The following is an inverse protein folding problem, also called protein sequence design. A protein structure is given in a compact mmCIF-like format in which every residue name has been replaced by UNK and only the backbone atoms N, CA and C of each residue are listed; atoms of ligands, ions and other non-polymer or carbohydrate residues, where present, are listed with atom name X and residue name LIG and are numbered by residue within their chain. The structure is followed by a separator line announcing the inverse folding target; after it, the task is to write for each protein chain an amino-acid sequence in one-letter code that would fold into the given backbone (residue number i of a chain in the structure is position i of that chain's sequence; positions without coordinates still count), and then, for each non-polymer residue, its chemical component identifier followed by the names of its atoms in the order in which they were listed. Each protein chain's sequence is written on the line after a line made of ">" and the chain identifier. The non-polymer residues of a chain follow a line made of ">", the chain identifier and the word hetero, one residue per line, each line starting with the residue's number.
data_IF_587077057251
#
_entry.id   IF_587077057251
#
_cell.length_a   1.000
_cell.length_b   1.000
_cell.length_c   1.000
_cell.angle_alpha   90.00
_cell.angle_beta   90.00
_cell.angle_gamma   90.00
#
_symmetry.space_group_name_H-M   'P 1'
#
loop_
_entity.id
_entity.type
_entity.pdbx_description
1 polymer ?
#
# COMPACT_ATOMS: atom_id res chain seq x y z
N UNK A 1 7.40 3.02 -6.46
CA UNK A 1 7.29 2.16 -5.29
C UNK A 1 5.46 1.93 -4.88
N UNK A 2 5.79 0.24 -4.49
CA UNK A 2 4.62 -0.15 -4.00
C UNK A 2 4.18 -0.67 -2.44
N UNK A 3 3.15 0.31 -1.74
CA UNK A 3 3.24 0.29 -0.28
C UNK A 3 1.72 -0.41 -0.26
N UNK A 4 1.38 -0.83 1.12
CA UNK A 4 0.71 -1.71 1.54
C UNK A 4 0.16 -1.59 3.00
N UNK A 5 -0.90 -0.67 3.02
CA UNK A 5 -1.59 -0.28 4.19
C UNK A 5 -2.60 -1.50 4.65
N UNK A 6 -1.82 -2.15 5.95
CA UNK A 6 -2.60 -2.95 6.52
C UNK A 6 -3.84 -3.20 7.25
N UNK A 7 -4.49 -3.90 7.86
CA UNK A 7 -5.21 -3.39 9.28
C UNK A 7 -5.61 -4.54 9.62
N UNK A 8 -5.65 -5.49 10.54
CA UNK A 8 -6.04 -6.61 10.68
C UNK A 8 -6.34 -7.38 12.18
N UNK A 9 -6.80 -7.55 12.54
CA UNK A 9 -7.36 -7.98 13.92
C UNK A 9 -7.41 -7.01 14.96
N UNK A 10 -6.86 -6.88 16.55
CA UNK A 10 -7.12 -5.98 17.19
C UNK A 10 -5.50 -4.96 17.47
N UNK A 11 -4.71 -5.45 16.49
CA UNK A 11 -3.51 -4.82 16.69
C UNK A 11 -3.72 -3.74 15.76
N UNK A 12 -2.14 -3.07 15.74
CA UNK A 12 -2.18 -1.38 14.98
C UNK A 12 -1.79 -1.74 13.54
N UNK A 13 -2.65 -0.62 12.96
CA UNK A 13 -2.44 -0.49 11.82
C UNK A 13 -0.87 -0.82 11.39
N UNK A 14 -0.39 -1.34 10.34
CA UNK A 14 1.04 -1.75 9.39
C UNK A 14 0.89 -0.47 8.47
N UNK A 15 2.19 -0.21 8.28
CA UNK A 15 2.85 0.00 6.73
C UNK A 15 4.07 -0.63 6.18
N UNK A 16 3.83 -1.24 5.09
CA UNK A 16 4.74 -2.20 4.67
C UNK A 16 4.91 -1.42 3.42
N UNK A 17 6.05 -1.39 2.66
CA UNK A 17 6.45 -0.81 1.35
C UNK A 17 7.52 -1.31 0.52
N UNK A 18 7.40 -1.40 -0.56
CA UNK A 18 8.89 -2.16 -1.48
C UNK A 18 9.09 -0.53 -2.89
N UNK A 19 10.57 -0.97 -2.65
CA UNK A 19 11.03 0.38 -3.58
C UNK A 19 11.70 -0.08 -4.37
N UNK A 20 11.84 0.37 -5.70
CA UNK A 20 12.26 0.19 -7.14
C UNK A 20 12.99 1.50 -7.50
N UNK A 21 13.71 1.03 -8.05
CA UNK A 21 13.88 1.96 -9.44
C UNK A 21 13.37 1.75 -10.63
N UNK A 22 12.53 2.75 -11.49
CA UNK A 22 11.98 2.90 -12.83
C UNK A 22 10.13 1.98 -12.63
N UNK A 23 9.26 2.02 -13.30
CA UNK A 23 8.21 1.82 -13.22
C UNK A 23 8.04 0.38 -12.88
N UNK A 24 7.21 0.46 -11.83
CA UNK A 24 6.78 -1.37 -11.38
C UNK A 24 5.88 -2.03 -12.68
N UNK A 25 6.15 -3.22 -13.00
CA UNK A 25 5.90 -4.35 -13.97
C UNK A 25 4.71 -5.49 -13.48
N UNK A 26 3.55 -6.09 -13.83
CA UNK A 26 2.82 -6.95 -12.93
C UNK A 26 3.54 -7.96 -12.38
N UNK A 27 4.95 -8.29 -13.01
CA UNK A 27 5.62 -9.15 -11.87
C UNK A 27 6.47 -8.44 -11.06
N UNK A 28 6.31 -7.34 -10.92
CA UNK A 28 6.93 -6.76 -9.52
C UNK A 28 6.08 -6.32 -8.22
N UNK A 29 4.45 -6.20 -9.00
CA UNK A 29 3.58 -6.56 -8.16
C UNK A 29 3.23 -7.40 -7.77
N UNK A 30 3.44 -8.70 -8.19
CA UNK A 30 3.51 -10.11 -7.64
C UNK A 30 3.96 -10.33 -6.67
N UNK A 31 5.64 -10.26 -7.31
CA UNK A 31 6.16 -10.04 -6.13
C UNK A 31 6.09 -8.95 -4.94
N UNK A 32 5.70 -7.73 -4.76
CA UNK A 32 5.34 -7.29 -3.61
C UNK A 32 4.23 -7.98 -3.21
N UNK A 33 2.94 -8.49 -3.53
CA UNK A 33 2.08 -9.11 -2.92
C UNK A 33 2.77 -10.66 -2.53
N UNK A 34 3.15 -10.87 -3.08
CA UNK A 34 3.89 -12.52 -1.83
C UNK A 34 4.80 -11.97 -0.61
N UNK A 35 5.43 -11.03 -0.80
CA UNK A 35 6.16 -10.37 0.28
C UNK A 35 5.38 -9.79 0.94
N UNK A 36 4.59 -8.98 1.08
CA UNK A 36 3.35 -8.79 2.21
C UNK A 36 2.78 -9.73 2.68
N UNK A 37 2.07 -10.96 1.91
CA UNK A 37 1.39 -12.11 2.26
C UNK A 37 2.58 -12.80 3.46
N UNK A 38 3.56 -12.74 3.44
CA UNK A 38 4.77 -13.55 4.02
C UNK A 38 4.78 -12.57 5.55
N UNK A 39 5.07 -11.25 5.23
CA UNK A 39 5.01 -9.97 6.09
C UNK A 39 3.84 -10.06 7.12
N UNK A 40 2.86 -9.79 6.92
CA UNK A 40 1.57 -10.03 7.44
C UNK A 40 1.07 -11.46 7.92
N UNK A 41 1.71 -12.64 7.47
CA UNK A 41 1.36 -14.04 8.06
C UNK A 41 -0.21 -14.21 7.69
N UNK A 42 -1.04 -13.48 7.16
CA UNK A 42 -2.43 -14.08 6.90
C UNK A 42 -2.96 -13.81 5.06
N UNK A 43 -4.07 -14.28 5.19
CA UNK A 43 -4.48 -14.21 3.71
C UNK A 43 -5.20 -12.81 3.55
N UNK A 44 -5.00 -11.97 2.30
CA UNK A 44 -4.86 -10.36 2.12
C UNK A 44 -6.09 -9.93 1.77
N UNK A 45 -7.13 -9.78 1.78
CA UNK A 45 -7.96 -8.68 1.15
C UNK A 45 -7.71 -7.42 0.81
N UNK A 46 -6.67 -7.66 -0.64
CA UNK A 46 -6.53 -6.60 -1.24
C UNK A 46 -7.45 -5.64 -1.96
N UNK A 47 -7.48 -4.01 -1.43
CA UNK A 47 -8.29 -2.80 -1.85
C UNK A 47 -7.39 -2.43 -2.59
N UNK A 48 -7.46 -2.27 -4.05
CA UNK A 48 -6.80 -1.32 -4.74
C UNK A 48 -7.44 -0.56 -6.32
N UNK A 49 -6.66 0.75 -6.84
CA UNK A 49 -7.24 1.30 -7.59
C UNK A 49 -7.71 0.59 -8.85
N UNK A 50 -7.99 1.50 -9.64
CA UNK A 50 -8.00 0.75 -11.03
C UNK A 50 -7.14 1.36 -12.13
N UNK A 51 -5.74 1.32 -11.99
CA UNK A 51 -4.39 1.30 -12.58
C UNK A 51 -4.10 0.07 -13.35
N UNK A 52 -4.07 0.18 -14.71
CA UNK A 52 -3.73 -0.52 -15.70
C UNK A 52 -2.60 -1.65 -15.31
N UNK A 53 -1.86 -1.75 -14.70
CA UNK A 53 -0.73 -3.21 -13.76
C UNK A 53 -1.42 -3.85 -13.32
N UNK A 54 -2.80 -3.23 -12.52
CA UNK A 54 -3.68 -3.95 -12.03
C UNK A 54 -4.42 -5.24 -12.57
N UNK A 55 -4.77 -4.92 -13.65
CA UNK A 55 -5.94 -5.52 -14.89
C UNK A 55 -4.79 -6.14 -15.27
N UNK A 56 -3.32 -6.78 -15.77
CA UNK A 56 -3.11 -7.33 -16.55
C UNK A 56 -3.02 -8.63 -16.66
N UNK A 57 -3.13 -9.76 -17.32
CA UNK A 57 -3.94 -10.98 -17.43
C UNK A 57 -2.67 -11.71 -16.31
N UNK A 58 -1.58 -11.99 -16.51
CA UNK A 58 -0.62 -12.13 -15.74
C UNK A 58 -1.51 -12.36 -13.84
N UNK A 59 -1.37 -10.81 -13.77
CA UNK A 59 -1.84 -10.23 -12.69
C UNK A 59 -2.63 -11.35 -11.53
N UNK A 60 -4.31 -11.26 -12.68
CA UNK A 60 -5.35 -11.76 -12.43
C UNK A 60 -5.28 -13.27 -12.35
N UNK A 61 -4.59 -13.71 -13.50
CA UNK A 61 -4.26 -15.39 -13.62
C UNK A 61 -2.92 -15.96 -11.82
N UNK A 62 -2.27 -15.08 -11.29
CA UNK A 62 -1.50 -15.11 -9.68
C UNK A 62 -2.65 -15.10 -8.57
N UNK A 63 -3.06 -14.17 -9.15
CA UNK A 63 -4.34 -13.83 -7.76
C UNK A 63 -5.33 -15.14 -7.86
N UNK A 64 -5.99 -15.35 -8.93
CA UNK A 64 -7.46 -16.53 -9.65
C UNK A 64 -6.30 -17.79 -9.31
N UNK A 65 -4.97 -18.33 -9.09
CA UNK A 65 -4.38 -19.72 -8.28
C UNK A 65 -4.08 -19.34 -6.87
N UNK A 66 -3.83 -18.58 -6.34
CA UNK A 66 -3.65 -18.80 -4.87
C UNK A 66 -5.15 -18.14 -4.34
N UNK A 67 -6.40 -18.60 -4.36
CA UNK A 67 -7.46 -17.69 -3.45
C UNK A 67 -7.59 -17.94 -1.77
N UNK A 68 -6.48 -19.24 -1.69
CA UNK A 68 -6.00 -19.27 -0.54
C UNK A 68 -5.55 -17.93 0.42
N UNK A 69 -4.79 -16.86 -0.61
CA UNK A 69 -3.81 -16.55 0.06
C UNK A 69 -4.32 -14.86 -0.43
N UNK A 70 -5.08 -14.61 -1.70
CA UNK A 70 -5.45 -13.21 -1.73
C UNK A 70 -6.97 -13.04 -2.17
N UNK A 71 -7.52 -12.38 -1.65
CA UNK A 71 -8.75 -11.53 -2.07
C UNK A 71 -8.59 -10.46 -2.96
N UNK A 72 -9.13 -10.24 -4.07
CA UNK A 72 -9.37 -8.74 -5.03
C UNK A 72 -11.13 -7.85 -4.90
N UNK A 73 -10.47 -6.81 -4.36
CA UNK A 73 -11.68 -5.57 -4.38
C UNK A 73 -11.21 -4.70 -4.68
N UNK A 74 -11.76 -4.33 -6.13
CA UNK A 74 -11.90 -2.90 -6.83
C UNK A 74 -12.50 -1.56 -5.80
N UNK A 75 -11.37 -0.33 -5.88
CA UNK A 75 -12.19 0.51 -5.44
C UNK A 75 -13.10 1.52 -6.91
N UNK A 76 -13.84 2.13 -6.48
CA UNK A 76 -14.68 3.27 -7.55
C UNK A 76 -13.80 3.37 -8.88
N UNK A 77 -13.51 3.81 -9.97
CA UNK A 77 -12.86 4.78 -10.44
C UNK A 77 -12.69 6.12 -9.60
N UNK A 78 -11.78 6.82 -10.13
CA UNK A 78 -11.70 8.08 -9.20
C UNK A 78 -11.99 8.48 -8.09
N UNK A 79 -11.90 7.38 -6.96
CA UNK A 79 -12.37 7.46 -6.02
C UNK A 79 -10.88 7.49 -4.79
N UNK A 80 -9.72 8.53 -4.54
CA UNK A 80 -8.67 8.19 -4.20
C UNK A 80 -8.43 8.46 -2.74
N UNK A 81 -9.82 9.20 -2.42
CA UNK A 81 -9.88 9.16 -0.99
C UNK A 81 -10.35 7.70 0.00
N UNK A 82 -10.93 6.58 -1.03
CA UNK A 82 -11.38 5.65 -0.54
C UNK A 82 -10.08 4.43 0.21
N UNK A 83 -9.07 5.15 -0.72
CA UNK A 83 -7.55 4.80 -0.42
C UNK A 83 -7.15 4.91 0.60
N UNK A 84 -6.94 4.00 1.60
CA UNK A 84 -5.92 4.11 2.48
C UNK A 84 -4.20 4.66 2.45
N UNK A 85 -3.97 4.26 1.22
CA UNK A 85 -2.29 4.29 1.08
C UNK A 85 -2.44 5.93 0.60
N UNK A 86 -3.23 6.20 -0.17
CA UNK A 86 -3.29 7.33 -0.59
C UNK A 86 -2.93 8.73 0.24
N UNK A 87 -3.60 8.02 1.62
CA UNK A 87 -3.25 9.28 2.69
C UNK A 87 -1.63 8.97 3.05
N UNK A 88 -1.06 7.94 2.91
CA UNK A 88 0.68 7.85 3.20
C UNK A 88 1.35 8.46 2.28
N UNK A 89 0.76 8.32 0.63
CA UNK A 89 1.27 8.73 -0.15
C UNK A 89 1.43 10.69 0.18
N UNK A 90 -0.06 11.39 0.60
CA UNK A 90 -0.10 12.49 0.62
C UNK A 90 1.13 13.00 1.96
N UNK A 91 0.83 12.42 3.12
CA UNK A 91 2.22 12.80 3.98
C UNK A 91 3.58 12.86 3.44
N UNK A 92 3.73 11.99 2.86
CA UNK A 92 5.34 11.72 2.06
C UNK A 92 5.26 13.20 0.81
N UNK A 93 4.36 12.83 0.21
CA UNK A 93 4.63 14.34 -0.65
C UNK A 93 4.66 15.64 0.21
N UNK A 94 4.43 15.43 1.36
CA UNK A 94 3.97 17.01 2.18
C UNK A 94 5.33 17.17 2.37
N UNK A 95 5.55 16.18 3.37
CA UNK A 95 7.24 16.55 3.77
C UNK A 95 8.56 16.72 2.54
N UNK A 96 8.51 15.87 1.51
CA UNK A 96 9.06 16.32 0.35
C UNK A 96 9.07 17.47 -0.01
N UNK A 97 7.51 17.98 -0.06
CA UNK A 97 7.60 19.49 -0.89
C UNK A 97 8.53 20.72 -0.17
N UNK A 98 8.77 20.06 1.41
CA UNK A 98 9.11 20.91 2.29
C UNK A 98 11.00 20.98 2.08
N UNK A 99 11.31 19.51 1.60
CA UNK A 99 12.55 19.04 1.58
C UNK A 99 13.21 19.49 0.12
N UNK A 100 14.38 20.21 0.13
CA UNK A 100 15.39 21.02 -0.99
C UNK A 100 16.27 19.62 -1.56
N UNK A 101 15.82 18.42 -2.17
CA UNK A 101 16.77 17.62 -2.37
C UNK A 101 18.10 17.93 -3.90
N UNK A 102 19.22 17.88 -3.54
CA UNK A 102 19.97 18.36 -4.20
C UNK A 102 20.42 16.71 -5.53
N UNK A 103 19.27 15.93 -5.19
CA UNK A 103 19.89 14.90 -6.22
C UNK A 103 18.54 14.06 -6.06
N UNK A 104 18.15 13.28 -7.31
CA UNK A 104 17.39 12.47 -6.90
C UNK A 104 17.36 11.22 -6.29
N UNK A 105 18.67 10.81 -5.90
CA UNK A 105 19.41 9.66 -5.29
C UNK A 105 18.76 10.54 -3.68
N UNK A 106 19.04 11.49 -3.30
CA UNK A 106 18.70 12.05 -2.04
C UNK A 106 17.20 12.23 -1.73
N UNK A 107 16.37 12.47 -2.54
CA UNK A 107 15.25 12.40 -3.03
C UNK A 107 14.46 11.23 -2.58
N UNK A 108 15.36 10.20 -3.38
CA UNK A 108 14.55 8.53 -2.79
C UNK A 108 14.97 8.36 -0.97
N UNK A 109 15.98 8.73 -0.85
CA UNK A 109 16.67 8.89 0.53
C UNK A 109 15.90 8.95 1.30
N UNK A 110 15.21 10.26 1.06
CA UNK A 110 14.00 11.30 2.01
C UNK A 110 13.19 10.63 2.32
N UNK A 111 12.21 10.18 0.67
CA UNK A 111 11.16 9.36 0.56
C UNK A 111 10.93 8.18 1.33
N UNK A 112 11.95 7.60 1.40
CA UNK A 112 12.01 6.44 2.04
C UNK A 112 11.99 6.20 3.67
N UNK A 113 12.83 7.40 3.92
CA UNK A 113 12.90 7.58 5.53
C UNK A 113 11.47 8.05 6.22
N UNK A 114 10.70 9.15 5.16
CA UNK A 114 9.35 9.35 5.56
C UNK A 114 8.89 8.36 5.70
N UNK A 115 8.60 7.31 4.71
CA UNK A 115 7.68 6.12 4.64
C UNK A 115 8.14 5.26 5.97
N UNK A 116 9.33 5.08 6.19
CA UNK A 116 9.77 4.65 7.74
C UNK A 116 9.27 5.16 8.93
N UNK A 117 9.11 6.19 8.99
CA UNK A 117 8.73 7.32 9.91
C UNK A 117 7.47 7.17 10.12
N UNK A 118 6.48 7.18 9.42
CA UNK A 118 5.35 7.04 9.03
C UNK A 118 4.55 5.54 9.50
N UNK A 119 5.41 4.97 9.20
CA UNK A 119 5.50 3.30 9.68
C UNK A 119 5.16 2.87 11.42
N UNK A 120 6.13 4.29 11.95
CA UNK A 120 5.76 4.05 13.31
C UNK A 120 4.61 5.11 13.69
N UNK A 121 3.97 5.69 13.16
CA UNK A 121 2.49 6.25 13.52
C UNK A 121 1.42 5.54 13.09
N UNK A 122 0.80 4.38 14.05
CA UNK A 122 0.06 3.55 13.99
C UNK A 122 -1.22 4.05 14.28
N UNK A 123 -1.67 5.27 14.99
CA UNK A 123 -2.74 6.67 15.08
C UNK A 123 -2.78 7.28 13.61
N UNK A 124 -2.24 7.73 12.94
CA UNK A 124 -2.31 8.09 11.85
C UNK A 124 -2.57 6.60 10.67
N UNK A 125 -1.99 6.13 10.59
CA UNK A 125 -2.04 5.19 9.75
C UNK A 125 -3.82 4.35 9.97
N UNK A 126 -3.98 4.13 11.35
CA UNK A 126 -5.65 3.78 11.52
C UNK A 126 -6.56 5.03 11.16
N UNK A 127 -6.39 6.52 11.45
CA UNK A 127 -7.31 7.58 10.54
C UNK A 127 -7.23 7.30 9.24
N UNK A 128 -5.91 6.91 8.57
CA UNK A 128 -6.53 6.51 7.19
C UNK A 128 -7.28 5.92 6.78
N UNK A 129 -7.67 4.86 7.51
CA UNK A 129 -8.42 3.93 7.30
C UNK A 129 -10.35 4.28 7.74
N UNK A 130 -10.16 5.07 8.29
CA UNK A 130 -11.54 5.67 9.12
C UNK A 130 -11.84 6.92 8.14
N UNK A 131 -10.91 7.93 7.62
CA UNK A 131 -11.02 8.76 6.58
C UNK A 131 -11.43 8.01 4.93
N UNK A 132 -11.15 6.88 4.94
CA UNK A 132 -11.72 6.34 3.77
C UNK A 132 -13.34 5.13 4.31
N UNK A 133 -13.74 5.74 5.00
CA UNK A 133 -15.10 5.30 5.62
C UNK A 133 -14.91 3.51 6.21
N UNK A 134 -13.43 2.98 6.19
CA UNK A 134 -13.75 1.29 6.73
C UNK A 134 -13.73 1.21 8.02
N UNK A 135 -14.63 0.61 8.57
CA UNK A 135 -14.84 0.97 10.02
C UNK A 135 -14.69 -0.68 10.20
N UNK A 136 -13.65 -0.93 11.18
CA UNK A 136 -13.44 -2.69 10.76
C UNK A 136 -13.55 -3.07 12.32
N UNK A 137 -14.90 -2.55 13.02
CA UNK A 137 -15.52 -2.94 13.80
C UNK A 137 -16.14 -4.35 13.21
N UNK A 138 -15.49 -5.50 14.36
CA UNK A 138 -15.97 -6.68 14.02
C UNK A 138 -15.05 -7.50 13.11
N UNK A 139 -13.65 -7.90 12.88
CA UNK A 139 -12.91 -8.05 12.52
C UNK A 139 -12.56 -9.17 13.44
N UNK A 140 -12.43 -10.50 12.93
CA UNK A 140 -12.20 -11.53 14.19
C UNK A 140 -10.48 -11.78 14.82
#
# INVERSE_FOLDING_TARGET
>A
MVALVALYGPGPARLYSRHREGSFTSQDIIAALRYFRRKVGRPLTIVWDDLNQHHSAEMLDFVARHPEDFLLERLPGYAPDLNPEEGCNGVVKAELRNATPDSVAELRAQARASFVRLGHRHDVLAAFFLHAGLRLTGLP
#
